data_IF_591899428620
#
_entry.id   IF_591899428620
#
_cell.length_a   1.000
_cell.length_b   1.000
_cell.length_c   1.000
_cell.angle_alpha   90.00
_cell.angle_beta   90.00
_cell.angle_gamma   90.00
#
_symmetry.space_group_name_H-M   'P 1'
#
loop_
_entity.id
_entity.type
_entity.pdbx_description
1 polymer ?
#
# COMPACT_ATOMS: atom_id res chain seq x y z
N UNK A 1 13.02 16.67 29.24
CA UNK A 1 12.18 15.43 30.26
C UNK A 1 13.69 14.32 30.06
N UNK A 2 13.06 13.69 31.13
CA UNK A 2 14.84 12.44 31.13
C UNK A 2 13.80 11.04 30.31
N UNK A 3 14.71 10.38 29.72
CA UNK A 3 14.58 9.11 28.35
C UNK A 3 14.93 8.20 29.99
N UNK A 4 13.65 6.92 30.25
CA UNK A 4 13.62 6.21 31.01
C UNK A 4 14.76 4.92 30.78
N UNK A 5 15.34 4.93 31.53
CA UNK A 5 16.18 3.54 31.79
C UNK A 5 16.03 2.91 31.21
N UNK A 6 16.49 2.28 29.89
CA UNK A 6 16.29 1.40 28.97
C UNK A 6 15.33 1.57 27.14
N UNK A 7 15.19 2.98 27.09
CA UNK A 7 14.63 3.92 26.53
C UNK A 7 15.49 4.76 25.74
N UNK A 8 15.62 5.17 24.30
CA UNK A 8 16.59 6.48 23.59
C UNK A 8 14.93 7.18 22.82
N UNK A 9 15.45 8.27 22.37
CA UNK A 9 15.19 9.00 21.68
C UNK A 9 15.09 9.23 20.49
N UNK A 10 13.92 9.14 19.50
CA UNK A 10 13.88 8.91 18.27
C UNK A 10 13.08 10.33 17.28
N UNK A 11 13.09 10.00 16.53
CA UNK A 11 12.58 11.24 15.15
C UNK A 11 10.71 10.63 15.23
N UNK A 12 10.47 9.08 15.64
CA UNK A 12 8.88 8.87 16.35
C UNK A 12 8.76 8.92 17.34
N UNK A 13 9.70 9.11 18.80
CA UNK A 13 9.68 9.51 19.57
C UNK A 13 10.32 8.72 21.11
N UNK A 14 10.23 8.40 21.91
CA UNK A 14 11.05 7.40 23.17
C UNK A 14 10.40 6.08 22.93
N UNK A 15 11.39 5.52 22.39
CA UNK A 15 11.34 3.92 21.99
C UNK A 15 12.55 3.06 22.56
N UNK A 16 12.33 1.95 23.27
CA UNK A 16 13.05 0.79 23.93
C UNK A 16 14.29 0.85 23.21
N UNK A 17 15.61 1.27 23.99
CA UNK A 17 16.91 0.61 23.04
C UNK A 17 17.10 -0.30 21.98
N UNK A 18 16.61 -1.56 22.07
CA UNK A 18 16.60 -2.53 21.51
C UNK A 18 15.89 -2.65 20.18
N UNK A 19 14.61 -1.45 20.00
CA UNK A 19 14.14 -1.49 19.13
C UNK A 19 15.09 -0.12 17.66
N UNK A 20 14.66 -0.68 16.65
CA UNK A 20 15.37 0.37 15.30
C UNK A 20 14.04 0.73 14.58
N UNK A 21 14.38 2.18 14.54
CA UNK A 21 13.34 2.86 13.48
C UNK A 21 14.35 2.49 11.89
N UNK A 22 12.97 2.21 11.40
CA UNK A 22 13.30 1.69 9.90
C UNK A 22 12.66 2.46 8.68
N UNK A 23 12.82 2.73 7.68
CA UNK A 23 12.03 2.96 6.84
C UNK A 23 11.63 1.56 6.28
N UNK A 24 10.30 1.79 5.56
CA UNK A 24 9.78 0.67 4.70
C UNK A 24 10.48 0.20 3.21
N UNK A 25 11.27 1.49 2.45
CA UNK A 25 12.31 1.16 2.15
C UNK A 25 13.52 0.36 2.27
N UNK A 26 13.84 0.20 3.70
CA UNK A 26 15.37 -0.56 3.80
C UNK A 26 14.67 -1.40 3.86
N UNK A 27 13.63 -2.54 3.89
CA UNK A 27 13.48 -3.84 4.17
C UNK A 27 12.92 -4.48 3.10
N UNK A 28 11.84 -3.67 2.23
CA UNK A 28 11.16 -4.30 1.42
C UNK A 28 10.83 -3.62 0.11
N UNK A 29 10.14 -3.94 -0.89
CA UNK A 29 10.13 -2.79 -2.25
C UNK A 29 8.29 -2.26 -2.44
N UNK A 30 8.11 -1.63 -2.89
CA UNK A 30 6.80 -0.71 -2.90
C UNK A 30 6.58 -0.38 -4.15
N UNK A 31 5.30 -1.43 -5.17
CA UNK A 31 5.02 -0.95 -6.14
C UNK A 31 3.94 -0.18 -6.31
N UNK A 32 3.37 0.43 -7.82
CA UNK A 32 2.58 0.82 -7.57
C UNK A 32 1.68 -0.51 -9.02
N UNK A 33 0.42 -0.29 -9.54
CA UNK A 33 0.16 -0.65 -10.67
C UNK A 33 -0.50 -0.01 -11.53
N UNK A 34 -1.28 -0.67 -12.46
CA UNK A 34 -1.74 0.13 -13.99
C UNK A 34 -3.16 -0.65 -14.28
N UNK A 35 -3.78 0.26 -15.36
CA UNK A 35 -5.07 -0.06 -15.75
C UNK A 35 -5.08 -0.74 -17.28
N UNK A 36 -5.17 -1.70 -17.29
CA UNK A 36 -5.42 -1.78 -18.96
C UNK A 36 -6.02 -0.46 -20.05
N UNK A 37 -6.00 -0.45 -20.83
CA UNK A 37 -6.49 0.53 -21.83
C UNK A 37 -8.47 0.07 -21.55
N UNK A 38 -9.51 0.25 -21.17
CA UNK A 38 -10.53 0.75 -21.05
C UNK A 38 -11.49 0.59 -22.63
N UNK A 39 -10.76 1.10 -23.75
CA UNK A 39 -10.51 1.10 -25.18
C UNK A 39 -10.74 -0.04 -25.65
N UNK A 40 -9.96 -1.43 -24.82
CA UNK A 40 -9.94 -2.57 -25.24
C UNK A 40 -10.48 -3.42 -24.90
N UNK A 41 -11.68 -3.40 -25.25
CA UNK A 41 -12.45 -5.20 -24.44
C UNK A 41 -11.47 -6.43 -24.23
N UNK A 42 -10.42 -6.33 -25.24
CA UNK A 42 -10.03 -7.94 -25.08
C UNK A 42 -9.33 -7.66 -24.04
N UNK A 43 -8.83 -6.40 -23.46
CA UNK A 43 -8.29 -6.69 -22.44
C UNK A 43 -8.71 -7.03 -20.97
N UNK A 44 -10.19 -6.96 -20.78
CA UNK A 44 -11.29 -7.17 -19.70
C UNK A 44 -11.99 -8.49 -19.99
N UNK A 45 -12.15 -8.90 -18.84
CA UNK A 45 -13.32 -10.27 -18.47
C UNK A 45 -12.55 -11.78 -18.58
N UNK A 46 -11.03 -11.32 -18.69
CA UNK A 46 -10.40 -12.68 -18.06
C UNK A 46 -10.66 -13.75 -16.88
N UNK A 47 -9.14 -14.42 -16.49
CA UNK A 47 -9.16 -15.28 -15.20
C UNK A 47 -7.79 -14.36 -14.35
N UNK A 48 -7.36 -13.39 -14.61
CA UNK A 48 -6.75 -12.63 -13.65
C UNK A 48 -7.31 -11.52 -12.91
N UNK A 49 -7.28 -11.45 -11.67
CA UNK A 49 -8.21 -10.65 -10.74
C UNK A 49 -6.94 -9.53 -10.61
N UNK A 50 -7.95 -8.36 -11.02
CA UNK A 50 -7.85 -6.73 -11.24
C UNK A 50 -8.55 -6.13 -10.31
N UNK A 51 -7.31 -5.36 -9.43
CA UNK A 51 -8.14 -4.52 -7.72
C UNK A 51 -8.30 -3.10 -8.40
N UNK A 52 -9.49 -2.40 -8.21
CA UNK A 52 -9.95 -1.10 -8.13
C UNK A 52 -9.58 -0.69 -6.97
N UNK A 53 -8.99 0.85 -6.58
CA UNK A 53 -8.99 1.22 -5.26
C UNK A 53 -9.78 1.40 -4.62
N UNK A 54 -10.97 1.09 -5.25
CA UNK A 54 -12.22 1.39 -4.52
C UNK A 54 -12.56 -0.01 -3.42
N UNK A 55 -11.55 -0.89 -4.10
CA UNK A 55 -12.18 -2.56 -3.43
C UNK A 55 -11.30 -2.12 -2.17
N UNK A 56 -9.85 -1.07 -1.64
CA UNK A 56 -9.62 -1.18 -0.30
C UNK A 56 -10.25 -1.20 1.07
N UNK A 57 -11.67 -1.07 0.88
CA UNK A 57 -12.38 -0.93 2.09
C UNK A 57 -12.69 -2.08 2.47
N UNK A 58 -12.51 -2.88 1.67
CA UNK A 58 -12.76 -4.55 2.12
C UNK A 58 -11.71 -4.81 3.72
N UNK A 59 -10.55 -4.16 3.22
CA UNK A 59 -9.69 -4.39 4.32
C UNK A 59 -8.82 -5.96 3.98
N UNK A 60 -9.56 -6.31 4.25
CA UNK A 60 -8.97 -8.05 3.89
C UNK A 60 -9.33 -8.64 2.18
N UNK A 61 -8.66 -8.66 1.30
CA UNK A 61 -9.10 -9.06 0.14
C UNK A 61 -8.98 -10.50 -0.20
N UNK A 62 -10.26 -11.50 -0.38
CA UNK A 62 -10.00 -12.51 -0.78
C UNK A 62 -10.58 -13.05 -2.03
N UNK A 63 -11.12 -11.61 -3.24
CA UNK A 63 -11.45 -11.38 -4.19
C UNK A 63 -12.00 -10.07 -4.70
N UNK A 64 -11.80 -10.01 -5.64
CA UNK A 64 -11.83 -8.47 -6.46
C UNK A 64 -12.60 -8.70 -7.37
N UNK A 65 -13.63 -7.82 -8.31
CA UNK A 65 -14.56 -7.68 -9.05
C UNK A 65 -14.08 -7.82 -10.40
N UNK A 66 -12.56 -6.90 -10.64
CA UNK A 66 -12.22 -6.60 -11.68
C UNK A 66 -11.62 -7.83 -12.40
N UNK A 67 -11.59 -8.21 -13.62
CA UNK A 67 -11.07 -9.48 -14.55
C UNK A 67 -9.99 -8.76 -15.48
N UNK A 68 -9.06 -9.09 -15.62
CA UNK A 68 -8.35 -8.75 -16.91
C UNK A 68 -8.13 -10.10 -17.44
N UNK A 69 -7.29 -9.81 -19.29
CA UNK A 69 -6.90 -11.08 -19.79
C UNK A 69 -5.52 -11.17 -19.61
N UNK A 70 -4.81 -12.30 -20.27
CA UNK A 70 -2.98 -12.09 -20.64
C UNK A 70 -2.54 -10.83 -21.26
N UNK A 71 -3.61 -10.60 -22.18
CA UNK A 71 -3.13 -9.59 -23.40
C UNK A 71 -3.39 -8.52 -22.50
N UNK A 72 -4.37 -8.06 -21.44
CA UNK A 72 -4.54 -6.59 -20.80
C UNK A 72 -3.09 -6.88 -19.49
N UNK A 73 -2.85 -7.76 -19.46
CA UNK A 73 -1.69 -7.54 -17.93
C UNK A 73 -0.17 -7.14 -19.03
N UNK A 74 -0.25 -8.11 -20.23
CA UNK A 74 0.84 -7.91 -21.20
C UNK A 74 1.48 -6.18 -21.48
N UNK A 75 -0.14 -5.85 -21.96
CA UNK A 75 -0.26 -4.48 -22.66
C UNK A 75 -0.37 -3.44 -21.73
N UNK A 76 0.13 -3.50 -20.46
CA UNK A 76 -0.10 -2.50 -19.61
C UNK A 76 0.39 -2.88 -18.29
N UNK A 77 0.55 -0.93 -17.51
CA UNK A 77 1.66 -0.97 -16.44
C UNK A 77 1.06 -2.04 -14.85
N UNK A 78 0.05 -2.81 -15.08
CA UNK A 78 0.24 -3.41 -14.42
C UNK A 78 0.59 -4.65 -13.77
N UNK A 79 1.23 -5.09 -12.69
CA UNK A 79 1.75 -5.90 -12.18
C UNK A 79 0.65 -7.14 -11.32
N UNK A 80 1.41 -8.26 -11.39
CA UNK A 80 0.86 -9.34 -10.79
C UNK A 80 1.61 -9.36 -9.32
N UNK A 81 1.04 -9.04 -8.49
CA UNK A 81 1.68 -9.18 -7.11
C UNK A 81 1.24 -10.82 -6.32
N UNK A 82 2.23 -10.38 -5.43
CA UNK A 82 1.84 -12.09 -4.61
C UNK A 82 0.80 -11.66 -3.52
N UNK A 83 -0.02 -12.63 -2.29
CA UNK A 83 -0.42 -12.73 -1.64
C UNK A 83 0.58 -12.22 -0.31
N UNK A 84 -0.47 -11.95 0.53
CA UNK A 84 0.10 -11.15 1.62
C UNK A 84 1.36 -9.56 2.21
N UNK A 85 0.79 -8.70 0.28
CA UNK A 85 1.16 -7.23 0.38
C UNK A 85 -0.27 -6.51 1.34
N UNK A 86 0.95 -5.56 1.92
CA UNK A 86 -0.21 -4.49 2.51
C UNK A 86 -0.56 -3.56 1.31
N UNK A 87 -1.73 -3.28 1.25
CA UNK A 87 -2.11 -2.26 -0.27
C UNK A 87 -2.83 -1.02 0.52
N UNK A 88 -1.94 0.29 -0.03
CA UNK A 88 -2.54 1.14 0.83
C UNK A 88 -3.24 2.57 -0.84
N UNK A 89 -4.51 3.10 -0.71
CA UNK A 89 -4.62 4.04 -1.64
C UNK A 89 -4.33 5.23 -1.11
N UNK A 90 -3.39 5.25 -2.85
CA UNK A 90 -2.59 6.77 -2.85
C UNK A 90 -3.54 8.20 -3.46
N UNK A 91 -4.91 7.48 -4.09
CA UNK A 91 -5.67 8.66 -4.44
C UNK A 91 -7.19 8.72 -4.38
N UNK A 92 -7.97 9.30 -4.38
CA UNK A 92 -9.08 9.35 -4.19
C UNK A 92 -9.16 10.46 -3.33
N UNK A 93 -10.86 11.35 -3.48
CA UNK A 93 -10.94 12.41 -2.55
C UNK A 93 -11.71 12.08 -1.07
N UNK A 94 -12.36 10.87 -1.39
CA UNK A 94 -13.10 10.58 -0.60
C UNK A 94 -12.08 9.64 0.60
N UNK A 95 -12.70 8.23 1.16
CA UNK A 95 -12.10 7.76 2.06
C UNK A 95 -11.09 6.68 1.73
N UNK A 96 -11.10 6.44 0.59
CA UNK A 96 -10.18 5.88 -0.02
C UNK A 96 -8.47 5.94 -0.11
N UNK A 97 -7.81 7.48 0.02
CA UNK A 97 -7.09 7.95 -0.19
C UNK A 97 -6.48 7.29 1.70
N UNK A 98 -5.08 6.55 1.80
CA UNK A 98 -4.46 6.64 2.88
C UNK A 98 -4.97 5.07 3.77
N UNK A 99 -6.56 4.27 2.80
CA UNK A 99 -7.09 3.45 3.23
C UNK A 99 -5.81 1.96 3.41
N UNK A 100 -6.05 1.59 4.21
CA UNK A 100 -4.28 0.35 3.81
C UNK A 100 -6.13 -1.01 3.98
N UNK A 101 -5.21 -2.17 3.20
CA UNK A 101 -5.78 -3.69 2.92
C UNK A 101 -4.70 -4.53 2.92
N UNK A 102 -5.35 -5.64 3.34
CA UNK A 102 -4.05 -6.97 3.23
C UNK A 102 -4.77 -8.09 1.97
N UNK A 103 -4.25 -8.69 1.00
CA UNK A 103 -4.51 -9.23 0.27
C UNK A 103 -4.23 -11.23 0.60
N UNK A 104 -5.00 -11.46 0.60
CA UNK A 104 -4.70 -13.41 0.52
C UNK A 104 -4.76 -13.83 -0.69
N UNK A 105 -4.37 -13.27 -1.73
CA UNK A 105 -4.62 -14.25 -2.97
C UNK A 105 -3.70 -13.53 -4.10
N UNK A 106 -3.12 -13.75 -5.16
CA UNK A 106 -2.44 -13.13 -6.06
C UNK A 106 -3.34 -12.20 -6.89
N UNK A 107 -3.23 -10.69 -7.27
CA UNK A 107 -3.91 -10.11 -7.85
C UNK A 107 -2.89 -9.02 -8.83
N UNK A 108 -3.40 -8.62 -9.45
CA UNK A 108 -2.95 -7.13 -10.42
C UNK A 108 -3.74 -6.13 -10.00
N UNK A 109 -3.70 -4.87 -9.86
CA UNK A 109 -3.73 -3.51 -9.05
C UNK A 109 -4.03 -2.10 -10.12
N UNK A 110 -4.80 -1.39 -9.98
CA UNK A 110 -4.74 0.12 -10.53
C UNK A 110 -3.64 0.39 -10.22
N UNK A 111 -3.44 2.31 -10.84
CA UNK A 111 -2.22 2.99 -10.15
C UNK A 111 -2.44 3.70 -9.14
N UNK A 112 -3.48 3.84 -8.33
CA UNK A 112 -3.81 4.39 -7.38
C UNK A 112 -3.78 3.48 -6.37
N UNK A 113 -3.25 2.07 -6.16
CA UNK A 113 -2.86 1.36 -5.11
C UNK A 113 -1.43 1.34 -4.68
N UNK A 114 -0.57 1.56 -3.99
CA UNK A 114 0.71 1.08 -3.30
C UNK A 114 0.38 -0.61 -3.02
N UNK A 115 1.57 -1.28 -3.11
CA UNK A 115 1.68 -2.48 -2.66
C UNK A 115 2.76 -2.71 -1.96
N UNK A 116 3.08 -2.83 -0.71
CA UNK A 116 4.54 -3.43 -0.20
C UNK A 116 4.57 -4.74 -0.40
N UNK A 117 5.37 -4.94 -0.48
CA UNK A 117 5.44 -6.52 -1.00
C UNK A 117 6.16 -7.52 0.37
N UNK A 118 5.57 -8.86 0.14
CA UNK A 118 6.18 -9.39 1.41
C UNK A 118 7.10 -10.12 1.25
N UNK A 119 7.95 -10.37 2.78
CA UNK A 119 9.16 -11.08 2.28
C UNK A 119 9.90 -11.49 3.82
N UNK A 120 10.46 -12.17 4.01
CA UNK A 120 11.04 -12.84 5.18
C UNK A 120 11.97 -12.12 6.60
N UNK A 121 11.88 -11.01 6.17
CA UNK A 121 12.58 -10.09 6.81
C UNK A 121 11.73 -9.17 8.00
N UNK A 122 10.33 -9.47 7.88
CA UNK A 122 9.17 -9.19 8.57
C UNK A 122 7.50 -9.31 8.41
N UNK A 123 7.37 -9.51 9.40
CA UNK A 123 5.71 -9.73 9.40
C UNK A 123 4.94 -8.85 8.92
N UNK A 124 4.28 -9.06 7.25
CA UNK A 124 3.60 -8.37 6.57
C UNK A 124 1.90 -7.66 7.42
N UNK A 125 1.94 -9.07 7.80
CA UNK A 125 -0.08 -8.34 8.77
C UNK A 125 0.46 -7.53 9.81
N UNK A 126 1.40 -7.67 10.31
CA UNK A 126 1.85 -6.58 11.47
C UNK A 126 1.82 -5.38 10.73
N UNK A 127 2.70 -5.54 9.66
CA UNK A 127 2.88 -4.12 9.14
C UNK A 127 1.49 -3.43 8.52
N UNK A 128 0.35 -4.64 7.73
CA UNK A 128 -0.98 -3.77 7.60
C UNK A 128 -1.53 -3.36 8.78
N UNK A 129 -1.23 -3.93 10.30
CA UNK A 129 -1.95 -3.14 11.36
C UNK A 129 -1.26 -1.71 11.68
N UNK A 130 -0.07 -1.88 11.61
CA UNK A 130 0.49 -0.69 12.12
C UNK A 130 0.37 0.82 10.90
N UNK A 131 0.01 0.04 9.26
CA UNK A 131 -0.37 1.34 8.72
C UNK A 131 -1.31 1.81 8.20
N UNK A 132 -3.03 0.43 9.13
CA UNK A 132 -4.30 1.14 8.90
C UNK A 132 -4.33 1.89 10.05
N UNK A 133 -3.74 1.70 11.26
CA UNK A 133 -3.35 2.53 12.41
C UNK A 133 -3.40 4.27 12.07
N UNK A 134 -2.79 4.28 10.81
CA UNK A 134 -2.40 6.03 10.52
C UNK A 134 -2.76 6.59 9.48
N UNK A 135 -3.88 5.73 8.96
CA UNK A 135 -4.91 6.42 8.05
C UNK A 135 -4.85 7.99 8.04
N UNK A 136 -5.05 8.52 9.45
CA UNK A 136 -5.07 9.57 9.07
C UNK A 136 -3.83 10.41 8.94
N UNK A 137 -2.72 9.87 9.74
CA UNK A 137 -1.55 10.51 9.67
C UNK A 137 -0.98 10.78 7.76
N UNK A 138 -1.66 9.54 7.27
CA UNK A 138 -1.35 9.24 5.79
C UNK A 138 -2.11 10.02 4.75
N UNK A 139 -3.36 10.85 5.38
CA UNK A 139 -4.03 11.55 4.49
C UNK A 139 -3.45 13.07 5.21
N UNK A 140 -2.59 13.39 6.39
CA UNK A 140 -1.95 14.95 6.37
C UNK A 140 -1.06 14.84 5.49
N UNK A 141 0.47 13.75 5.46
CA UNK A 141 0.97 13.77 4.49
C UNK A 141 0.33 14.30 3.10
N UNK A 142 -0.64 13.31 2.43
CA UNK A 142 -1.01 13.89 1.10
C UNK A 142 -1.69 15.17 0.72
N UNK A 143 -2.03 15.92 2.12
CA UNK A 143 -2.78 17.61 1.79
C UNK A 143 -1.70 18.60 1.32
N UNK A 144 -0.48 18.21 1.31
CA UNK A 144 0.06 19.49 1.46
C UNK A 144 0.39 20.27 -0.26
N UNK A 145 -0.72 19.78 -1.30
CA UNK A 145 -0.53 20.63 -2.53
C UNK A 145 -2.25 20.91 -2.69
N UNK A 146 -2.96 21.77 -1.88
CA UNK A 146 -3.79 22.66 -2.55
C UNK A 146 -4.75 21.41 -2.74
N UNK A 147 -5.39 20.45 -1.91
CA UNK A 147 -6.29 19.13 -2.04
C UNK A 147 -6.37 18.89 -3.15
N UNK A 148 -5.47 18.40 -4.06
CA UNK A 148 -5.14 17.74 -5.12
C UNK A 148 -3.91 16.19 -4.89
N UNK A 149 -3.62 16.72 -4.27
CA UNK A 149 -2.41 15.85 -3.53
C UNK A 149 -2.69 14.94 -3.62
N UNK A 150 -2.43 13.10 -4.33
CA UNK A 150 -2.38 12.12 -3.94
C UNK A 150 -1.46 11.80 -2.69
N UNK A 151 -1.41 10.71 -2.15
CA UNK A 151 -0.12 9.98 -1.04
C UNK A 151 1.16 9.69 -2.34
N UNK A 152 1.97 10.46 -2.27
CA UNK A 152 3.08 9.44 -3.38
C UNK A 152 3.39 8.54 -2.66
N UNK A 153 4.17 7.34 -3.49
CA UNK A 153 4.95 6.49 -2.95
C UNK A 153 6.24 6.81 -2.14
N UNK A 154 6.70 8.17 -2.73
CA UNK A 154 7.70 8.42 -1.52
C UNK A 154 7.27 9.06 -0.23
N UNK A 155 6.71 9.87 0.24
CA UNK A 155 5.71 9.64 1.62
C UNK A 155 5.69 8.39 1.82
N UNK A 156 5.11 7.22 1.41
CA UNK A 156 4.92 5.82 1.86
C UNK A 156 6.16 5.33 2.57
N UNK A 157 7.30 5.26 1.47
CA UNK A 157 8.51 5.21 1.55
C UNK A 157 9.27 5.37 3.19
N UNK A 158 9.33 6.75 3.23
CA UNK A 158 9.89 7.62 4.15
C UNK A 158 9.19 7.18 5.40
N UNK A 159 7.97 6.75 5.96
CA UNK A 159 7.06 6.55 7.08
C UNK A 159 8.03 5.40 8.07
N UNK A 160 8.70 5.42 8.81
CA UNK A 160 9.40 4.93 9.89
C UNK A 160 8.23 3.96 10.52
N UNK A 161 8.71 2.76 10.91
CA UNK A 161 7.97 1.92 11.51
C UNK A 161 8.45 1.35 12.77
N UNK A 162 7.98 1.85 14.23
CA UNK A 162 8.39 1.09 15.12
C UNK A 162 8.36 -0.19 15.00
#
# INVERSE_FOLDING_TARGET
>A
MDIPQGYKQTELGIIPDDWEVKRISDFTSIITGGTPSTLRPEYWGGNIMWMSSGELNKKFVFDVEGRITTEGLLNSSTHMIPPFCVLIGLAGQGKTRGTAAYNYISLCTNQSIAAILPNDKYDSLYLYYVVDSKYDYLRLLSSGDGGRGGLNIRGVKRNAIN
#
